data_IF_651337955419
#
_entry.id   IF_651337955419
#
_cell.length_a   1.000
_cell.length_b   1.000
_cell.length_c   1.000
_cell.angle_alpha   90.00
_cell.angle_beta   90.00
_cell.angle_gamma   90.00
#
_symmetry.space_group_name_H-M   'P 1'
#
loop_
_entity.id
_entity.type
_entity.pdbx_description
1 polymer ?
#
# COMPACT_ATOMS: atom_id res chain seq x y z
N UNK A 1 8.75 -5.58 -4.78
CA UNK A 1 7.36 -4.58 -4.04
C UNK A 1 6.74 -4.28 -5.08
N UNK A 2 5.36 -4.06 -5.29
CA UNK A 2 4.94 -3.57 -6.15
C UNK A 2 3.88 -2.54 -5.44
N UNK A 3 3.87 -1.43 -6.60
CA UNK A 3 2.75 0.00 -6.38
C UNK A 3 1.95 -0.49 -7.12
N UNK A 4 0.45 -0.33 -7.06
CA UNK A 4 -0.54 -0.44 -8.19
C UNK A 4 -1.42 0.75 -7.83
N UNK A 5 -1.89 1.61 -8.54
CA UNK A 5 -3.15 2.82 -8.80
C UNK A 5 -4.01 2.20 -9.57
N UNK A 6 -5.21 2.01 -9.33
CA UNK A 6 -6.17 1.75 -9.80
C UNK A 6 -6.90 2.75 -10.25
N UNK A 7 -7.29 3.35 -11.60
CA UNK A 7 -7.56 5.42 -11.37
C UNK A 7 -9.42 4.91 -11.06
N UNK A 8 -10.01 3.77 -11.39
CA UNK A 8 -11.54 3.90 -11.19
C UNK A 8 -11.58 3.36 -9.78
N UNK A 9 -10.95 2.71 -9.44
CA UNK A 9 -11.46 2.88 -7.83
C UNK A 9 -11.12 3.83 -6.98
N UNK A 10 -10.34 4.27 -7.65
CA UNK A 10 -9.20 5.44 -6.48
C UNK A 10 -8.45 4.53 -5.87
N UNK A 11 -8.09 3.81 -5.96
CA UNK A 11 -7.10 2.80 -5.20
C UNK A 11 -5.79 2.21 -5.07
N UNK A 12 -4.98 2.87 -3.95
CA UNK A 12 -3.74 2.64 -4.16
C UNK A 12 -3.21 1.76 -3.52
N UNK A 13 -2.22 0.82 -3.91
CA UNK A 13 -2.30 -0.55 -3.74
C UNK A 13 -0.23 -0.77 -3.18
N UNK A 14 0.42 -0.92 -2.61
CA UNK A 14 1.49 -1.01 -1.94
C UNK A 14 1.86 -2.58 -1.82
N UNK A 15 2.23 -3.49 -2.75
CA UNK A 15 2.39 -4.60 -2.01
C UNK A 15 3.75 -5.20 -1.47
N UNK A 16 4.33 -5.61 -0.71
CA UNK A 16 5.81 -5.43 0.05
C UNK A 16 5.91 -7.59 -0.41
N UNK A 17 5.29 -8.13 -0.02
CA UNK A 17 5.35 -9.81 -0.30
C UNK A 17 4.44 -10.08 -0.91
N UNK A 18 4.73 -11.10 -1.81
CA UNK A 18 3.44 -11.77 -2.36
C UNK A 18 3.83 -13.06 -1.51
N UNK A 19 2.50 -13.38 -0.80
CA UNK A 19 2.12 -13.99 0.25
C UNK A 19 0.68 -13.55 0.52
N UNK A 20 -0.08 -14.97 1.34
CA UNK A 20 -1.34 -14.80 1.75
C UNK A 20 -1.75 -13.83 2.62
N UNK A 21 -2.99 -13.49 2.90
CA UNK A 21 -3.36 -12.49 4.16
C UNK A 21 -3.86 -13.57 4.68
N UNK A 22 -3.71 -13.39 6.11
CA UNK A 22 -4.17 -14.13 7.12
C UNK A 22 -5.02 -12.79 7.66
N UNK A 23 -4.84 -11.65 8.01
CA UNK A 23 -5.59 -10.40 8.58
C UNK A 23 -5.52 -9.22 7.70
N UNK A 24 -6.70 -8.28 8.17
CA UNK A 24 -6.51 -7.20 7.60
C UNK A 24 -6.96 -6.09 8.96
N UNK A 25 -6.36 -4.64 8.77
CA UNK A 25 -6.61 -3.62 10.40
C UNK A 25 -6.86 -2.70 9.05
N UNK A 26 -7.82 -1.86 9.08
CA UNK A 26 -8.18 -0.57 8.74
C UNK A 26 -7.45 0.74 10.19
N UNK A 27 -6.70 0.92 9.51
CA UNK A 27 -5.81 1.57 10.70
C UNK A 27 -6.09 3.47 10.80
N UNK A 28 -6.40 3.44 9.94
CA UNK A 28 -7.39 4.75 9.46
C UNK A 28 -8.37 4.51 8.39
N UNK A 29 -9.41 5.78 8.39
CA UNK A 29 -10.61 5.35 7.41
C UNK A 29 -9.66 5.60 6.40
N UNK A 30 -10.17 4.39 5.56
CA UNK A 30 -9.35 4.08 4.14
C UNK A 30 -8.04 3.64 4.02
N UNK A 31 -7.37 3.22 5.15
CA UNK A 31 -6.10 2.42 5.33
C UNK A 31 -5.95 1.47 5.73
N UNK A 32 -5.72 0.73 5.04
CA UNK A 32 -5.95 -1.06 5.06
C UNK A 32 -4.48 -1.75 5.55
N UNK A 33 -4.40 -2.31 6.28
CA UNK A 33 -2.60 -2.92 6.61
C UNK A 33 -2.97 -4.23 6.83
N UNK A 34 -2.46 -4.90 5.74
CA UNK A 34 -2.96 -6.31 5.32
C UNK A 34 -1.56 -7.13 6.00
N UNK A 35 -1.72 -8.53 6.73
CA UNK A 35 -0.48 -9.47 7.78
C UNK A 35 -0.68 -11.27 6.91
N UNK A 36 0.24 -11.42 6.96
CA UNK A 36 0.53 -12.44 6.35
C UNK A 36 0.88 -13.42 7.77
N UNK A 37 0.55 -14.85 7.48
CA UNK A 37 0.59 -15.74 8.58
C UNK A 37 1.26 -15.90 9.39
N UNK A 38 2.34 -15.60 8.78
CA UNK A 38 3.73 -15.19 9.89
C UNK A 38 3.86 -14.02 10.67
N UNK A 39 2.50 -12.90 10.56
CA UNK A 39 2.76 -11.77 11.24
C UNK A 39 3.61 -10.51 10.24
N UNK A 40 4.00 -10.44 9.40
CA UNK A 40 4.57 -9.91 8.24
C UNK A 40 3.99 -9.15 7.51
N UNK A 41 4.07 -7.84 7.63
CA UNK A 41 3.76 -6.87 6.52
C UNK A 41 3.63 -7.21 5.03
N UNK A 42 2.36 -7.44 4.90
CA UNK A 42 2.18 -8.40 3.01
C UNK A 42 1.64 -7.10 2.45
N UNK A 43 0.84 -6.02 2.32
CA UNK A 43 0.56 -4.76 1.77
C UNK A 43 -0.16 -3.63 2.05
N UNK A 44 -0.13 -2.48 1.82
CA UNK A 44 -1.15 -1.59 2.47
C UNK A 44 -1.94 -0.87 1.36
N UNK A 45 -3.55 -1.08 1.73
CA UNK A 45 -3.73 -0.60 0.68
C UNK A 45 -4.82 0.85 1.39
N UNK A 46 -4.40 2.08 -0.03
CA UNK A 46 -5.47 3.24 0.61
C UNK A 46 -6.94 3.53 -0.28
N UNK A 47 -7.80 3.16 0.02
CA UNK A 47 -9.29 3.60 -0.72
C UNK A 47 -9.21 4.80 -0.79
N UNK A 48 -10.07 5.98 -1.55
CA UNK A 48 -9.96 7.22 -1.64
C UNK A 48 -8.47 7.64 -1.89
N UNK A 49 -7.81 7.26 -2.53
CA UNK A 49 -5.96 7.95 -2.67
C UNK A 49 -6.16 9.12 -3.04
N UNK A 50 -6.59 9.74 -3.96
CA UNK A 50 -6.70 10.75 -4.63
C UNK A 50 -7.09 11.91 -3.53
N UNK A 51 -8.13 11.33 -2.45
CA UNK A 51 -8.09 12.47 -1.19
C UNK A 51 -7.22 11.97 0.26
N UNK A 52 -6.30 11.17 -0.11
CA UNK A 52 -5.37 11.14 1.17
C UNK A 52 -3.88 10.96 0.57
N UNK A 53 -3.46 10.66 -0.47
CA UNK A 53 -2.05 10.82 -0.90
C UNK A 53 -2.38 11.88 -1.85
N UNK A 54 -1.18 12.76 -2.24
CA UNK A 54 -0.93 13.78 -2.72
C UNK A 54 -0.39 13.01 -4.53
N UNK A 55 -0.96 13.52 -4.86
CA UNK A 55 -0.74 13.03 -6.66
C UNK A 55 -0.84 11.50 -6.70
N UNK A 56 -1.83 11.20 -6.12
CA UNK A 56 -1.76 9.11 -6.40
C UNK A 56 -1.64 8.69 -7.93
N UNK A 57 -1.32 9.67 -9.03
CA UNK A 57 -0.70 8.99 -10.08
C UNK A 57 0.55 9.24 -10.78
N UNK A 58 1.35 9.96 -9.65
CA UNK A 58 3.01 10.61 -9.22
C UNK A 58 3.47 9.60 -8.22
N UNK A 59 4.47 9.00 -8.75
CA UNK A 59 5.22 8.26 -7.77
C UNK A 59 6.90 8.50 -7.84
N UNK A 60 7.54 8.99 -6.75
CA UNK A 60 9.11 9.17 -6.94
C UNK A 60 9.82 8.05 -5.64
N UNK A 61 10.82 7.30 -6.65
CA UNK A 61 11.34 6.47 -6.16
C UNK A 61 12.72 6.43 -5.72
N UNK A 62 13.33 6.57 -4.05
CA UNK A 62 14.67 6.79 -4.41
C UNK A 62 15.43 5.73 -3.36
N UNK A 63 16.64 5.76 -3.63
CA UNK A 63 16.83 4.57 -2.58
C UNK A 63 18.30 5.49 -2.13
N UNK A 64 19.10 5.79 -1.05
CA UNK A 64 19.94 6.44 -0.31
C UNK A 64 20.80 5.67 0.01
N UNK A 65 22.10 5.47 -0.03
CA UNK A 65 23.12 4.77 -0.10
C UNK A 65 23.83 5.66 0.66
N UNK A 66 24.64 5.14 2.22
CA UNK A 66 25.45 6.18 2.96
C UNK A 66 27.11 6.01 2.13
N UNK A 67 27.65 6.65 2.23
CA UNK A 67 29.23 6.99 2.12
C UNK A 67 29.89 6.52 2.66
#
# INVERSE_FOLDING_TARGET
>A
MKVTYDVEADALTITFRDERIKESDEVRPGVIVDFGYDGSLVRIEILDASHIVKNAREMQFAVTVPS
#
